data_IF_574756550242
#
_entry.id   IF_574756550242
#
_cell.length_a   1.000
_cell.length_b   1.000
_cell.length_c   1.000
_cell.angle_alpha   90.00
_cell.angle_beta   90.00
_cell.angle_gamma   90.00
#
_symmetry.space_group_name_H-M   'P 1'
#
loop_
_entity.id
_entity.type
_entity.pdbx_description
1 polymer ?
#
# COMPACT_ATOMS: atom_id res chain seq x y z
N UNK A 1 -62.10 -1.96 -33.98
CA UNK A 1 -60.97 -1.54 -33.83
C UNK A 1 -59.86 -2.49 -33.94
N UNK A 2 -58.69 -2.83 -34.83
CA UNK A 2 -58.17 -3.79 -34.94
C UNK A 2 -56.80 -3.20 -33.91
N UNK A 3 -56.44 -3.91 -33.19
CA UNK A 3 -55.46 -3.19 -32.23
C UNK A 3 -55.75 -2.48 -30.79
N UNK A 4 -57.07 -2.49 -30.68
CA UNK A 4 -57.32 -2.20 -29.22
C UNK A 4 -57.85 -3.24 -28.09
N UNK A 5 -58.05 -3.32 -27.03
CA UNK A 5 -58.74 -3.55 -26.06
C UNK A 5 -59.65 -3.35 -25.23
N UNK A 6 -60.71 -3.63 -24.71
CA UNK A 6 -61.33 -3.32 -24.03
C UNK A 6 -61.01 -3.32 -22.32
N UNK A 7 -60.80 -2.20 -21.50
CA UNK A 7 -60.30 -1.83 -20.55
C UNK A 7 -61.15 -2.27 -19.26
N UNK A 8 -60.76 -2.55 -18.49
CA UNK A 8 -61.73 -2.46 -16.87
C UNK A 8 -62.31 -1.68 -16.75
N UNK A 9 -62.14 -0.35 -17.07
CA UNK A 9 -63.26 0.81 -17.10
C UNK A 9 -64.18 1.25 -18.43
N UNK A 10 -64.14 0.01 -19.25
CA UNK A 10 -64.74 0.30 -20.81
C UNK A 10 -64.31 1.89 -21.17
N UNK A 11 -63.17 1.31 -21.15
CA UNK A 11 -62.31 2.42 -22.47
C UNK A 11 -61.85 1.60 -23.13
N UNK A 12 -61.76 1.99 -24.60
CA UNK A 12 -60.54 1.36 -25.50
C UNK A 12 -59.42 1.63 -25.20
N UNK A 13 -58.83 0.90 -25.10
CA UNK A 13 -56.72 0.95 -24.58
C UNK A 13 -55.72 0.22 -25.88
N UNK A 14 -55.38 1.45 -26.33
CA UNK A 14 -53.97 0.85 -27.68
C UNK A 14 -53.62 -0.66 -27.45
N UNK A 15 -53.29 -0.95 -28.07
CA UNK A 15 -52.29 -2.85 -27.67
C UNK A 15 -51.01 -2.45 -28.41
N UNK A 16 -49.76 -2.38 -27.61
CA UNK A 16 -48.33 -2.58 -27.98
C UNK A 16 -47.87 -3.45 -28.02
N UNK A 17 -47.95 -4.66 -29.22
CA UNK A 17 -47.25 -5.92 -28.86
C UNK A 17 -45.86 -6.56 -28.36
N UNK A 18 -45.38 -5.39 -27.89
CA UNK A 18 -43.68 -5.78 -27.87
C UNK A 18 -43.78 -5.34 -26.73
N UNK A 19 -44.91 -4.36 -26.24
CA UNK A 19 -44.89 -3.10 -25.13
C UNK A 19 -44.52 -2.38 -25.10
N UNK A 20 -44.15 -1.59 -24.52
CA UNK A 20 -43.91 0.34 -24.31
C UNK A 20 -42.46 0.38 -22.84
N UNK A 21 -41.64 -0.45 -22.90
CA UNK A 21 -40.93 0.29 -21.87
C UNK A 21 -40.73 1.28 -21.87
N UNK A 22 -40.77 1.94 -20.97
CA UNK A 22 -40.07 3.50 -20.43
C UNK A 22 -40.92 4.05 -21.10
N UNK A 23 -42.26 3.76 -21.47
CA UNK A 23 -43.11 4.62 -22.12
C UNK A 23 -44.81 4.36 -22.14
N UNK A 24 -45.63 4.83 -22.67
CA UNK A 24 -47.11 4.31 -22.61
C UNK A 24 -47.07 4.59 -24.14
N UNK A 25 -48.44 3.18 -24.20
CA UNK A 25 -48.96 2.97 -25.23
C UNK A 25 -50.03 4.15 -25.67
N UNK A 26 -50.00 5.03 -26.80
CA UNK A 26 -51.20 5.54 -27.28
C UNK A 26 -51.68 5.05 -28.40
N UNK A 27 -51.25 4.47 -29.40
CA UNK A 27 -52.31 3.89 -30.57
C UNK A 27 -51.50 2.66 -30.57
N UNK A 28 -52.17 1.42 -31.57
CA UNK A 28 -51.51 0.11 -31.81
C UNK A 28 -50.61 0.28 -32.59
N UNK A 29 -49.30 -0.80 -31.56
CA UNK A 29 -48.07 -0.27 -32.11
C UNK A 29 -47.06 0.66 -32.14
N UNK A 30 -48.03 1.79 -31.16
CA UNK A 30 -46.90 3.26 -31.25
C UNK A 30 -47.13 3.40 -29.68
N UNK A 31 -45.69 3.66 -29.25
CA UNK A 31 -44.84 4.11 -27.91
C UNK A 31 -45.13 5.40 -27.47
N UNK A 32 -45.58 6.39 -27.07
CA UNK A 32 -44.90 7.53 -26.41
C UNK A 32 -43.86 7.13 -25.27
N UNK A 33 -42.52 8.00 -25.50
CA UNK A 33 -41.73 7.88 -24.52
C UNK A 33 -42.35 8.84 -23.25
N UNK A 34 -41.72 8.11 -21.92
CA UNK A 34 -41.97 8.99 -21.02
C UNK A 34 -40.87 9.97 -20.71
N UNK A 35 -41.10 11.19 -19.97
CA UNK A 35 -39.97 12.40 -19.56
C UNK A 35 -38.76 12.06 -19.41
N UNK A 36 -37.97 12.56 -20.14
CA UNK A 36 -36.28 12.15 -19.89
C UNK A 36 -35.74 10.60 -20.51
N UNK A 37 -36.65 10.20 -21.55
CA UNK A 37 -36.82 9.05 -22.79
C UNK A 37 -36.58 9.60 -23.90
N UNK A 38 -35.97 8.64 -24.86
CA UNK A 38 -36.32 8.92 -26.44
C UNK A 38 -36.14 7.59 -26.75
N UNK A 39 -37.07 7.37 -28.17
CA UNK A 39 -37.01 6.09 -28.91
C UNK A 39 -35.95 6.33 -30.01
N UNK A 40 -35.38 5.13 -29.76
CA UNK A 40 -34.23 4.71 -30.43
C UNK A 40 -34.35 4.06 -32.14
N UNK A 41 -33.64 3.17 -32.59
CA UNK A 41 -34.24 2.91 -34.02
C UNK A 41 -35.20 1.83 -33.82
N UNK A 42 -35.48 1.07 -32.96
CA UNK A 42 -36.57 -0.10 -32.62
C UNK A 42 -37.82 0.29 -32.30
N UNK A 43 -37.91 1.79 -31.89
CA UNK A 43 -39.02 2.59 -31.17
C UNK A 43 -39.15 2.13 -30.01
N UNK A 44 -37.76 2.14 -29.22
CA UNK A 44 -37.76 1.66 -27.76
C UNK A 44 -37.19 2.78 -27.04
N UNK A 45 -38.01 2.86 -25.93
CA UNK A 45 -37.32 4.45 -24.95
C UNK A 45 -36.10 4.29 -24.69
N UNK A 46 -35.36 4.71 -25.01
CA UNK A 46 -33.78 4.57 -23.87
C UNK A 46 -33.71 6.01 -22.99
N UNK A 47 -33.29 6.25 -21.83
CA UNK A 47 -32.79 6.60 -21.17
C UNK A 47 -31.92 7.92 -21.34
N UNK A 48 -32.48 9.66 -21.47
CA UNK A 48 -31.33 10.42 -21.57
C UNK A 48 -30.69 10.93 -20.35
N UNK A 49 -29.53 11.28 -20.94
CA UNK A 49 -27.99 12.33 -19.70
C UNK A 49 -27.86 13.11 -20.68
N UNK A 50 -28.18 14.02 -20.25
CA UNK A 50 -28.37 15.57 -21.16
C UNK A 50 -26.38 15.76 -21.18
N UNK A 51 -25.84 15.12 -20.05
CA UNK A 51 -24.51 15.59 -20.21
C UNK A 51 -23.26 14.54 -21.11
N UNK A 52 -24.33 13.54 -21.25
CA UNK A 52 -23.84 12.28 -22.05
C UNK A 52 -23.23 11.22 -20.44
N UNK A 53 -22.80 9.80 -21.03
CA UNK A 53 -22.00 9.04 -19.70
C UNK A 53 -20.91 8.47 -20.53
N UNK A 54 -19.66 9.33 -20.22
CA UNK A 54 -18.31 9.14 -21.16
C UNK A 54 -17.92 7.83 -20.22
N UNK A 55 -17.52 7.25 -20.25
CA UNK A 55 -16.82 5.36 -19.85
C UNK A 55 -18.49 5.09 -18.87
N UNK A 56 -19.67 5.10 -19.69
CA UNK A 56 -20.94 4.57 -18.49
C UNK A 56 -21.92 4.32 -19.77
N UNK A 57 -22.77 4.22 -19.27
CA UNK A 57 -23.91 3.79 -19.65
C UNK A 57 -25.39 4.56 -19.22
N UNK A 58 -25.82 5.75 -20.06
CA UNK A 58 -27.40 6.22 -19.03
C UNK A 58 -28.53 4.83 -18.77
N UNK A 59 -28.79 4.49 -17.50
CA UNK A 59 -29.27 3.54 -17.24
C UNK A 59 -30.89 3.95 -16.74
N UNK A 60 -30.98 5.20 -16.34
CA UNK A 60 -32.54 6.13 -16.27
C UNK A 60 -32.09 8.02 -16.29
N UNK A 61 -32.99 8.63 -16.74
CA UNK A 61 -32.75 9.95 -16.77
C UNK A 61 -31.64 10.39 -15.87
N UNK A 62 -30.86 11.12 -16.40
CA UNK A 62 -29.70 12.07 -16.24
C UNK A 62 -28.79 11.11 -14.83
N UNK A 63 -29.27 9.46 -15.07
CA UNK A 63 -27.73 8.43 -14.05
C UNK A 63 -27.43 7.57 -15.02
N UNK A 64 -26.66 7.91 -15.12
CA UNK A 64 -24.85 7.38 -15.42
C UNK A 64 -25.19 6.08 -14.50
N UNK A 65 -24.49 4.94 -15.17
CA UNK A 65 -23.72 3.67 -14.58
C UNK A 65 -22.66 3.44 -15.35
N UNK A 66 -21.13 3.11 -14.17
CA UNK A 66 -19.98 3.22 -14.98
C UNK A 66 -19.39 1.94 -15.74
N UNK A 67 -18.87 1.78 -16.60
CA UNK A 67 -18.30 0.06 -17.35
C UNK A 67 -16.97 0.18 -16.42
N UNK A 68 -17.31 -1.35 -15.77
CA UNK A 68 -16.06 -2.22 -15.30
C UNK A 68 -14.87 -1.87 -15.01
N UNK A 69 -14.35 -0.76 -14.28
CA UNK A 69 -12.98 -0.20 -13.88
C UNK A 69 -13.09 0.58 -13.29
N UNK A 70 -14.20 1.73 -14.00
CA UNK A 70 -14.46 3.03 -13.83
C UNK A 70 -15.31 3.34 -12.31
N UNK A 71 -15.43 4.35 -11.91
CA UNK A 71 -15.92 4.99 -10.76
C UNK A 71 -16.76 6.12 -11.38
N UNK A 72 -17.83 6.86 -10.66
CA UNK A 72 -19.04 8.15 -10.80
C UNK A 72 -17.91 9.09 -10.47
N UNK A 73 -16.94 10.17 -10.95
CA UNK A 73 -16.60 10.97 -10.45
C UNK A 73 -17.86 12.33 -10.59
N UNK A 74 -17.52 14.03 -10.23
CA UNK A 74 -18.32 14.89 -10.04
C UNK A 74 -18.61 15.07 -11.68
N UNK A 75 -19.76 15.90 -11.56
CA UNK A 75 -20.64 16.39 -13.20
C UNK A 75 -20.83 14.70 -13.67
N UNK A 76 -21.15 13.58 -13.29
CA UNK A 76 -21.37 12.56 -13.74
C UNK A 76 -20.83 11.75 -14.61
N UNK A 77 -19.53 11.82 -14.52
CA UNK A 77 -18.43 11.48 -15.52
C UNK A 77 -17.95 10.22 -14.85
N UNK A 78 -17.28 9.52 -15.73
CA UNK A 78 -16.66 7.90 -14.86
C UNK A 78 -15.39 8.37 -15.05
N UNK A 79 -14.69 8.06 -14.46
CA UNK A 79 -13.09 8.05 -14.26
C UNK A 79 -12.28 6.62 -14.28
N UNK A 80 -11.31 6.46 -14.80
CA UNK A 80 -10.61 5.35 -14.49
C UNK A 80 -10.23 4.90 -12.96
N UNK A 81 -10.08 3.47 -12.60
CA UNK A 81 -10.13 3.14 -11.40
C UNK A 81 -8.57 2.11 -11.25
N UNK A 82 -7.89 2.23 -10.79
CA UNK A 82 -6.26 2.19 -10.53
C UNK A 82 -5.95 1.12 -9.51
N UNK A 83 -5.83 -0.19 -9.27
CA UNK A 83 -6.52 -1.19 -8.08
C UNK A 83 -5.18 -0.56 -6.68
N UNK A 84 -4.14 -0.15 -7.39
CA UNK A 84 -2.62 -0.13 -6.50
C UNK A 84 -2.57 1.17 -6.56
N UNK A 85 -3.71 2.28 -6.72
CA UNK A 85 -3.30 3.74 -6.69
C UNK A 85 -2.28 4.27 -8.24
N UNK A 86 -2.14 4.72 -8.01
CA UNK A 86 -1.46 5.43 -9.03
C UNK A 86 -0.39 7.13 -8.84
N UNK A 87 0.24 6.71 -7.77
CA UNK A 87 1.25 7.89 -7.18
C UNK A 87 1.64 8.68 -7.79
N UNK A 88 1.89 9.89 -8.21
CA UNK A 88 2.84 10.50 -9.17
C UNK A 88 2.45 9.84 -10.36
N UNK A 89 0.87 9.86 -10.72
CA UNK A 89 0.53 9.43 -11.89
C UNK A 89 -0.64 9.81 -11.93
N UNK A 90 -1.93 9.68 -13.47
CA UNK A 90 -2.86 10.21 -13.32
C UNK A 90 -3.24 8.40 -14.71
N UNK A 91 -4.25 7.92 -13.62
CA UNK A 91 -5.79 6.67 -14.22
C UNK A 91 -5.65 7.21 -15.12
N UNK A 92 -5.29 6.77 -16.67
CA UNK A 92 -5.95 7.23 -17.89
C UNK A 92 -6.84 5.48 -18.27
N UNK A 93 -6.68 4.91 -18.16
CA UNK A 93 -7.39 3.68 -18.56
C UNK A 93 -7.54 2.90 -16.90
N UNK A 94 -8.59 1.62 -16.81
CA UNK A 94 -8.87 1.14 -15.86
C UNK A 94 -7.01 0.07 -15.45
N UNK A 95 -6.90 0.07 -14.13
CA UNK A 95 -5.27 0.03 -14.12
C UNK A 95 -4.18 0.44 -14.79
N UNK A 96 -4.23 1.37 -15.33
CA UNK A 96 -3.36 1.94 -16.63
C UNK A 96 -3.18 3.29 -15.81
N UNK A 97 -1.58 3.41 -15.18
CA UNK A 97 -1.22 4.63 -14.71
C UNK A 97 -0.79 5.34 -16.12
N UNK A 98 -0.91 6.50 -16.19
CA UNK A 98 0.30 7.39 -17.13
C UNK A 98 0.86 8.45 -16.35
N UNK A 99 2.20 8.48 -15.81
CA UNK A 99 2.93 9.24 -15.37
C UNK A 99 3.01 10.75 -15.44
N UNK A 100 3.07 11.50 -13.82
CA UNK A 100 3.41 12.72 -14.74
C UNK A 100 4.95 13.26 -14.93
N UNK A 101 5.31 13.98 -15.44
CA UNK A 101 6.68 14.90 -16.09
C UNK A 101 7.68 14.78 -14.76
N UNK A 102 8.82 14.19 -15.26
CA UNK A 102 9.76 13.43 -14.60
C UNK A 102 9.52 12.36 -13.74
N UNK A 103 8.49 11.37 -14.01
CA UNK A 103 8.43 10.02 -14.04
C UNK A 103 8.53 9.32 -14.49
N UNK A 104 8.43 7.86 -14.39
CA UNK A 104 8.46 6.83 -15.07
C UNK A 104 8.03 5.39 -14.69
N UNK A 105 6.73 4.88 -15.36
CA UNK A 105 6.32 3.58 -15.01
C UNK A 105 7.58 2.36 -14.59
N UNK A 106 7.59 1.86 -13.46
CA UNK A 106 8.77 0.90 -13.06
C UNK A 106 8.18 -0.38 -13.21
N UNK A 107 9.21 -1.48 -12.72
CA UNK A 107 8.03 -2.93 -13.06
C UNK A 107 6.92 -3.72 -11.79
N UNK A 108 6.68 -2.75 -11.43
CA UNK A 108 5.75 -2.73 -9.99
C UNK A 108 4.48 -1.93 -10.36
N UNK A 109 4.67 -1.35 -11.51
CA UNK A 109 3.46 -0.17 -12.28
C UNK A 109 3.24 0.84 -11.17
N UNK A 110 4.33 1.50 -10.77
CA UNK A 110 4.96 2.17 -9.86
C UNK A 110 4.98 3.65 -10.54
N UNK A 111 4.67 4.96 -10.71
CA UNK A 111 5.66 5.89 -11.42
C UNK A 111 6.70 6.55 -10.41
N UNK A 112 7.59 6.02 -10.61
CA UNK A 112 9.42 6.45 -9.96
C UNK A 112 9.95 7.34 -10.47
N UNK A 113 10.55 8.38 -9.92
CA UNK A 113 11.24 9.80 -10.38
C UNK A 113 12.52 9.26 -11.23
N UNK A 114 12.64 10.33 -11.70
CA UNK A 114 13.65 10.38 -12.45
C UNK A 114 14.52 11.29 -12.16
N UNK A 115 16.13 10.86 -11.97
CA UNK A 115 17.12 11.63 -11.74
C UNK A 115 18.50 11.47 -12.91
N UNK A 116 18.62 12.27 -13.74
CA UNK A 116 19.24 12.14 -15.12
C UNK A 116 20.39 11.22 -15.01
N UNK A 117 20.96 12.30 -13.34
CA UNK A 117 22.78 11.45 -13.08
C UNK A 117 22.53 10.82 -12.78
N UNK A 118 21.66 9.56 -12.03
CA UNK A 118 21.32 8.65 -11.07
C UNK A 118 21.90 9.62 -9.29
N UNK A 119 21.16 8.54 -8.52
CA UNK A 119 21.76 9.41 -6.97
C UNK A 119 22.93 7.88 -6.46
N UNK A 120 23.89 8.69 -6.67
CA UNK A 120 24.99 7.79 -5.86
C UNK A 120 25.19 8.15 -4.81
N UNK A 121 24.94 7.25 -3.73
CA UNK A 121 24.91 6.53 -2.65
C UNK A 121 23.26 7.50 -1.79
N UNK A 122 22.86 7.67 -2.66
CA UNK A 122 21.27 7.69 -2.36
C UNK A 122 20.18 7.25 -3.12
N UNK A 123 18.70 7.89 -3.05
CA UNK A 123 17.66 7.25 -3.56
C UNK A 123 17.07 8.72 -4.37
N UNK A 124 16.44 8.54 -5.48
CA UNK A 124 15.75 9.32 -6.17
C UNK A 124 14.26 9.79 -5.29
N UNK A 125 13.99 10.74 -4.81
CA UNK A 125 12.74 11.04 -4.06
C UNK A 125 11.59 11.67 -4.80
N UNK A 126 12.55 12.57 -5.74
CA UNK A 126 11.12 13.94 -6.65
C UNK A 126 12.06 13.62 -7.68
N UNK A 127 11.55 14.18 -9.02
CA UNK A 127 12.05 14.25 -9.87
C UNK A 127 13.49 15.51 -9.99
N UNK A 128 14.82 14.76 -10.07
CA UNK A 128 16.06 15.58 -10.62
C UNK A 128 16.81 15.47 -8.94
N UNK A 129 15.68 14.90 -7.76
CA UNK A 129 15.99 15.49 -6.46
C UNK A 129 16.30 14.29 -5.66
N UNK A 130 17.49 13.87 -5.05
CA UNK A 130 18.42 12.80 -4.72
C UNK A 130 18.02 13.01 -2.94
N UNK A 131 17.84 12.15 -2.40
CA UNK A 131 18.03 11.95 -0.66
C UNK A 131 19.02 11.17 -0.45
N UNK A 132 20.29 11.58 0.17
CA UNK A 132 21.27 10.99 0.58
C UNK A 132 21.37 9.66 1.23
N UNK A 133 21.77 8.49 1.68
CA UNK A 133 21.85 7.89 2.34
C UNK A 133 22.35 7.91 3.93
N UNK A 134 21.71 7.26 5.04
CA UNK A 134 22.63 7.48 6.32
C UNK A 134 23.86 7.73 6.03
N UNK A 135 24.45 8.81 6.70
CA UNK A 135 26.06 8.99 6.87
C UNK A 135 26.49 9.71 5.54
N UNK A 136 25.56 10.05 4.77
CA UNK A 136 26.20 10.55 3.24
C UNK A 136 25.11 12.39 3.80
N UNK A 137 26.53 13.18 3.50
CA UNK A 137 24.98 14.88 2.90
C UNK A 137 25.43 15.29 1.77
N UNK A 138 24.41 15.79 1.06
CA UNK A 138 24.27 16.59 -0.17
C UNK A 138 25.32 17.48 -0.42
N UNK A 139 26.45 17.57 -1.57
CA UNK A 139 27.26 18.51 -1.68
C UNK A 139 26.96 19.35 -2.56
N UNK A 140 27.89 20.83 -2.78
CA UNK A 140 27.27 21.53 -3.55
C UNK A 140 27.15 21.15 -4.99
N UNK A 141 27.50 19.85 -5.16
CA UNK A 141 27.63 19.39 -6.26
C UNK A 141 26.56 18.44 -7.43
N UNK A 142 25.65 18.40 -5.83
CA UNK A 142 24.46 17.34 -5.79
C UNK A 142 24.56 16.24 -6.21
N UNK A 143 25.68 15.92 -5.63
CA UNK A 143 26.17 14.04 -5.06
C UNK A 143 26.15 14.22 -3.49
N UNK A 144 25.92 12.78 -2.94
CA UNK A 144 26.26 12.36 -1.83
C UNK A 144 27.53 11.66 -1.51
N UNK A 145 27.98 13.01 -0.69
CA UNK A 145 29.50 12.58 -0.18
C UNK A 145 29.17 11.99 1.61
N UNK A 146 30.63 10.84 1.47
CA UNK A 146 30.38 10.74 3.07
C UNK A 146 30.71 11.44 4.20
N UNK A 147 30.09 11.60 5.00
CA UNK A 147 30.03 12.13 6.69
C UNK A 147 31.19 11.73 7.33
N UNK A 148 31.93 12.48 8.00
CA UNK A 148 32.75 11.53 8.98
C UNK A 148 32.50 12.97 10.12
N UNK A 149 31.97 12.52 11.57
CA UNK A 149 31.87 13.31 12.47
C UNK A 149 32.56 13.63 13.25
N UNK A 150 33.33 15.16 13.46
CA UNK A 150 34.69 15.33 13.81
C UNK A 150 35.99 15.74 12.50
N UNK A 151 35.48 15.26 11.63
CA UNK A 151 36.30 15.51 10.33
C UNK A 151 37.85 14.23 10.13
N UNK A 152 38.40 14.33 9.41
CA UNK A 152 39.28 13.70 8.89
C UNK A 152 40.82 14.45 9.33
N UNK A 153 41.92 13.70 10.33
CA UNK A 153 42.96 14.87 10.34
C UNK A 153 44.30 14.06 9.29
N UNK A 154 44.53 15.04 8.47
CA UNK A 154 45.33 14.84 6.86
C UNK A 154 44.87 13.74 6.14
N UNK A 155 43.75 13.44 5.88
CA UNK A 155 42.94 12.79 5.50
C UNK A 155 41.43 12.96 4.58
N UNK A 156 40.73 12.50 3.67
CA UNK A 156 39.79 13.05 2.76
C UNK A 156 38.46 11.66 3.45
N UNK A 157 37.42 11.69 3.35
CA UNK A 157 36.54 10.86 4.36
C UNK A 157 36.33 9.55 2.56
N UNK A 158 36.90 8.36 2.93
CA UNK A 158 36.37 7.57 1.77
C UNK A 158 35.19 6.80 1.85
N UNK A 159 34.51 6.89 3.15
CA UNK A 159 33.11 6.20 3.75
C UNK A 159 32.75 6.54 4.52
N UNK A 160 31.12 7.19 5.31
CA UNK A 160 30.30 7.60 6.54
C UNK A 160 31.56 7.03 7.88
N UNK A 161 32.02 8.08 8.34
CA UNK A 161 32.94 7.77 9.14
C UNK A 161 33.90 7.55 9.12
N UNK A 162 34.79 6.94 8.46
CA UNK A 162 36.17 6.38 7.61
C UNK A 162 37.03 7.50 7.07
N UNK A 163 38.21 7.61 7.33
CA UNK A 163 39.13 8.95 7.08
C UNK A 163 40.16 8.14 6.16
N UNK A 164 40.86 8.77 4.91
CA UNK A 164 42.02 8.14 4.08
C UNK A 164 43.19 8.24 5.04
N UNK A 165 43.50 7.49 5.72
CA UNK A 165 44.89 7.51 6.32
C UNK A 165 46.24 8.05 5.53
N UNK A 166 47.05 9.17 5.81
CA UNK A 166 48.15 9.54 4.99
C UNK A 166 49.29 9.24 5.53
N UNK A 167 49.31 8.23 6.53
CA UNK A 167 50.36 7.90 6.93
C UNK A 167 50.90 6.62 6.91
N UNK A 168 52.19 7.08 5.78
CA UNK A 168 53.43 6.38 5.37
C UNK A 168 53.98 5.23 5.11
N UNK A 169 54.22 5.08 4.00
CA UNK A 169 54.38 3.74 3.28
C UNK A 169 56.31 4.61 3.89
N UNK A 170 56.52 4.25 5.06
CA UNK A 170 58.30 3.92 4.94
C UNK A 170 58.51 3.44 6.59
N UNK A 171 59.56 2.81 7.07
CA UNK A 171 60.16 2.33 8.39
C UNK A 171 59.67 2.66 9.67
N UNK A 172 59.36 2.09 10.26
CA UNK A 172 59.99 1.81 11.86
C UNK A 172 59.40 2.89 12.99
N UNK A 173 58.71 2.44 13.60
CA UNK A 173 58.87 2.55 14.96
C UNK A 173 57.62 1.14 15.51
N UNK A 174 58.59 0.31 16.65
CA UNK A 174 57.52 -0.89 16.86
C UNK A 174 57.43 -0.43 18.22
N UNK A 175 56.12 0.12 18.87
CA UNK A 175 55.43 0.15 20.27
C UNK A 175 53.91 -0.41 20.29
N UNK A 176 53.39 -1.10 19.80
CA UNK A 176 52.05 -2.26 20.67
C UNK A 176 52.66 -3.96 20.52
N UNK A 177 53.00 -3.98 21.93
CA UNK A 177 53.19 -5.76 21.80
C UNK A 177 52.12 -6.05 22.09
N UNK A 178 51.55 -6.55 21.10
CA UNK A 178 50.71 -7.70 21.42
C UNK A 178 51.07 -8.93 21.53
N UNK A 179 51.61 -9.02 23.50
CA UNK A 179 52.34 -10.18 23.89
C UNK A 179 51.37 -10.81 24.93
N UNK A 180 50.53 -12.10 24.73
CA UNK A 180 49.90 -12.92 24.74
C UNK A 180 50.32 -13.67 26.67
N UNK A 181 49.00 -13.25 27.53
CA UNK A 181 49.66 -13.88 29.01
C UNK A 181 50.27 -15.41 29.00
N UNK A 182 51.23 -14.97 30.02
CA UNK A 182 52.13 -16.09 30.68
C UNK A 182 52.06 -15.49 32.23
N UNK A 183 51.58 -16.20 33.41
CA UNK A 183 52.17 -15.70 34.49
C UNK A 183 53.57 -16.38 34.82
N UNK A 184 54.67 -15.22 35.39
CA UNK A 184 55.69 -15.73 36.58
C UNK A 184 55.91 -13.79 37.37
N UNK A 185 55.81 -14.36 39.13
CA UNK A 185 56.19 -13.46 39.60
C UNK A 185 57.65 -12.80 39.62
N UNK A 186 58.20 -12.05 39.63
CA UNK A 186 58.77 -11.00 40.84
C UNK A 186 58.72 -9.75 41.41
N UNK A 187 59.14 -9.27 42.49
CA UNK A 187 58.88 -8.24 43.48
C UNK A 187 59.88 -7.12 43.35
N UNK A 188 59.91 -5.71 42.84
CA UNK A 188 60.15 -4.80 44.13
C UNK A 188 59.97 -3.35 43.18
N UNK A 189 59.13 -2.32 44.16
CA UNK A 189 59.46 -1.10 44.66
C UNK A 189 60.40 -0.43 43.51
N UNK A 190 60.04 1.06 43.22
CA UNK A 190 60.49 2.48 43.90
C UNK A 190 59.21 3.19 43.62
N UNK A 191 58.83 4.15 44.28
CA UNK A 191 58.59 5.44 44.69
C UNK A 191 59.01 6.81 44.85
N UNK A 192 58.06 7.83 44.38
CA UNK A 192 58.49 9.03 45.00
C UNK A 192 58.78 10.14 43.88
N UNK A 193 57.77 10.91 43.57
CA UNK A 193 57.75 12.52 44.00
C UNK A 193 58.84 13.56 43.69
N UNK A 194 58.49 14.42 43.50
CA UNK A 194 58.23 15.40 44.13
C UNK A 194 57.68 16.75 42.99
N UNK A 195 57.35 17.65 43.12
CA UNK A 195 57.24 18.92 42.58
C UNK A 195 58.36 20.62 42.65
N UNK A 196 58.16 21.57 41.61
CA UNK A 196 58.48 22.79 41.92
C UNK A 196 58.38 23.92 40.78
N UNK A 197 56.93 24.35 40.73
CA UNK A 197 56.96 25.79 40.43
C UNK A 197 57.51 26.66 39.57
N UNK A 198 56.47 27.01 38.65
CA UNK A 198 56.61 28.95 38.33
C UNK A 198 57.56 30.06 38.35
N UNK A 199 57.52 30.29 37.24
CA UNK A 199 57.52 31.92 37.77
C UNK A 199 56.99 33.30 36.29
N UNK A 200 56.25 34.41 36.58
CA UNK A 200 56.14 35.44 35.96
C UNK A 200 55.37 35.55 34.81
N UNK A 201 53.60 36.15 34.78
CA UNK A 201 53.46 37.41 34.17
C UNK A 201 53.64 38.26 33.05
N UNK A 202 51.96 38.88 32.79
CA UNK A 202 50.88 39.82 33.37
C UNK A 202 51.05 40.90 32.35
N UNK A 203 49.50 41.19 32.12
CA UNK A 203 49.21 42.42 31.31
C UNK A 203 48.24 41.58 30.23
N UNK A 204 46.49 42.02 30.11
CA UNK A 204 46.01 43.13 30.44
C UNK A 204 44.99 43.30 29.37
N UNK A 205 43.47 43.58 29.03
CA UNK A 205 42.48 43.86 30.23
C UNK A 205 41.05 43.68 29.63
N UNK A 206 40.14 43.48 30.06
CA UNK A 206 38.84 42.76 30.04
C UNK A 206 37.73 42.07 30.84
N UNK A 207 37.25 42.55 31.84
CA UNK A 207 36.16 41.79 32.77
C UNK A 207 34.81 42.78 32.33
N UNK A 208 33.32 41.90 32.31
CA UNK A 208 33.31 41.02 33.19
C UNK A 208 31.76 40.42 32.76
N UNK A 209 30.74 40.00 32.76
CA UNK A 209 30.40 38.78 33.15
C UNK A 209 30.56 37.39 32.64
N UNK A 210 29.78 35.98 32.72
CA UNK A 210 29.68 35.38 34.41
C UNK A 210 30.72 33.84 33.63
N UNK A 211 30.98 33.46 34.92
CA UNK A 211 31.83 32.04 34.54
C UNK A 211 30.86 31.19 34.62
N UNK A 212 31.31 29.65 34.11
CA UNK A 212 31.03 28.17 34.47
C UNK A 212 32.07 27.29 33.80
N UNK A 213 33.56 27.36 34.13
CA UNK A 213 34.23 26.10 33.79
C UNK A 213 33.89 24.62 34.21
N UNK A 214 32.99 24.42 33.01
CA UNK A 214 32.62 22.88 32.66
C UNK A 214 33.91 21.73 32.44
N UNK A 215 33.96 21.06 33.24
CA UNK A 215 35.33 20.14 32.94
C UNK A 215 35.46 19.19 31.93
N UNK A 216 36.35 19.38 30.90
CA UNK A 216 36.38 18.21 30.08
C UNK A 216 36.56 16.59 30.01
N UNK A 217 35.54 16.70 31.37
CA UNK A 217 35.16 15.01 31.11
C UNK A 217 34.00 14.73 31.22
N UNK A 218 33.12 15.20 31.22
CA UNK A 218 31.53 15.34 31.32
C UNK A 218 30.80 15.53 29.93
N UNK A 219 31.54 16.04 29.15
CA UNK A 219 31.12 16.44 28.18
C UNK A 219 30.83 15.16 26.71
N UNK A 220 32.00 14.14 26.91
CA UNK A 220 32.32 12.87 26.45
C UNK A 220 31.06 12.24 26.61
N UNK A 221 30.55 12.28 28.22
CA UNK A 221 29.50 11.15 28.44
C UNK A 221 28.64 11.36 28.55
N UNK A 222 27.83 12.87 28.13
CA UNK A 222 26.66 13.07 28.13
C UNK A 222 26.40 12.83 26.22
N UNK A 223 27.37 12.86 25.47
CA UNK A 223 27.64 12.41 24.07
C UNK A 223 27.58 11.19 23.46
N UNK A 224 28.22 10.27 24.21
CA UNK A 224 28.53 9.05 24.46
C UNK A 224 26.83 8.10 24.39
N UNK A 225 26.26 8.74 25.92
CA UNK A 225 24.97 8.55 26.10
C UNK A 225 23.91 8.44 24.63
N UNK A 226 23.96 9.72 24.16
CA UNK A 226 23.19 10.27 22.94
C UNK A 226 23.12 9.37 22.33
N UNK A 227 24.66 8.85 22.14
CA UNK A 227 24.56 8.21 20.81
C UNK A 227 24.18 6.54 21.25
N UNK A 228 24.37 5.91 22.60
CA UNK A 228 24.18 4.70 22.78
C UNK A 228 22.43 4.52 22.84
N UNK A 229 21.56 6.18 22.78
CA UNK A 229 19.98 5.79 22.90
C UNK A 229 19.80 5.52 21.92
N UNK A 230 20.42 6.27 20.54
CA UNK A 230 19.94 5.99 19.27
C UNK A 230 19.91 4.91 18.39
N UNK A 231 21.22 4.09 18.91
CA UNK A 231 21.51 2.97 18.37
C UNK A 231 20.96 1.91 18.99
N UNK A 232 19.80 2.11 20.24
CA UNK A 232 19.09 0.84 20.66
C UNK A 232 17.36 1.32 20.74
N UNK A 233 17.16 2.32 20.22
CA UNK A 233 15.75 3.65 20.18
C UNK A 233 15.54 3.84 19.01
N UNK A 234 14.90 1.97 18.24
CA UNK A 234 14.82 2.02 16.60
C UNK A 234 13.51 2.00 17.17
N UNK A 235 12.30 2.52 16.12
CA UNK A 235 11.35 3.28 15.90
C UNK A 235 10.82 3.88 17.78
N UNK A 236 11.59 5.26 18.15
CA UNK A 236 10.74 5.78 18.91
C UNK A 236 12.00 6.92 19.02
N UNK A 237 11.84 8.04 19.72
CA UNK A 237 12.39 9.34 19.93
C UNK A 237 13.09 9.15 21.36
N UNK A 238 14.50 10.14 21.02
CA UNK A 238 15.49 9.72 22.83
C UNK A 238 15.20 10.82 23.21
N UNK A 239 15.06 10.62 24.47
CA UNK A 239 15.12 12.23 25.00
C UNK A 239 16.37 11.80 26.78
N UNK A 240 16.96 12.33 26.28
CA UNK A 240 18.22 12.24 26.93
C UNK A 240 19.42 10.56 26.61
N UNK A 241 18.75 9.81 27.90
CA UNK A 241 19.48 8.43 28.02
C UNK A 241 18.34 7.66 27.41
N UNK A 242 16.88 8.08 27.87
CA UNK A 242 15.46 7.31 27.81
C UNK A 242 14.82 7.63 26.38
N UNK A 243 14.25 6.27 25.74
CA UNK A 243 13.65 6.19 24.39
C UNK A 243 11.95 6.32 25.10
N UNK A 244 11.50 7.49 23.90
CA UNK A 244 10.39 7.53 23.93
C UNK A 244 9.93 6.54 22.69
N UNK A 245 8.79 5.64 22.53
CA UNK A 245 8.72 4.81 21.39
C UNK A 245 7.31 5.89 20.77
N UNK A 246 7.67 5.68 19.59
CA UNK A 246 6.17 6.49 18.85
C UNK A 246 5.33 5.35 18.22
N UNK A 247 4.14 6.11 18.18
CA UNK A 247 2.45 5.70 18.21
C UNK A 247 2.66 4.32 17.29
N UNK A 248 2.19 3.25 18.25
CA UNK A 248 2.15 1.76 18.03
C UNK A 248 3.17 1.13 18.18
N UNK A 249 4.08 1.69 19.09
CA UNK A 249 4.95 0.71 19.63
C UNK A 249 5.63 0.85 21.06
N UNK A 250 6.22 -0.24 21.82
CA UNK A 250 5.98 -0.42 23.43
C UNK A 250 7.47 -0.43 23.38
N UNK A 251 7.95 0.03 24.55
CA UNK A 251 9.35 -0.24 25.30
C UNK A 251 9.06 -1.74 25.69
N UNK A 252 10.01 -2.52 25.20
CA UNK A 252 10.67 -3.54 25.98
C UNK A 252 12.26 -3.91 26.39
N UNK A 253 12.42 -4.25 27.59
CA UNK A 253 13.69 -4.00 28.18
C UNK A 253 14.18 -6.05 27.99
N UNK A 254 15.50 -6.01 27.24
CA UNK A 254 15.77 -6.95 26.99
C UNK A 254 17.23 -7.11 27.40
N UNK A 255 17.72 -7.51 28.32
CA UNK A 255 19.47 -8.07 28.84
C UNK A 255 20.32 -6.93 28.60
N UNK A 256 19.70 -5.43 29.28
CA UNK A 256 20.09 -4.04 29.24
C UNK A 256 20.24 -3.53 27.98
N UNK A 257 19.09 -3.50 27.55
CA UNK A 257 18.91 -2.48 26.43
C UNK A 257 17.03 -2.51 26.61
N UNK A 258 16.80 -1.25 26.03
CA UNK A 258 15.40 -0.65 26.23
C UNK A 258 15.08 -0.36 24.47
N UNK A 259 14.11 -1.19 23.90
CA UNK A 259 14.18 -1.15 22.45
C UNK A 259 12.10 -0.75 22.66
N UNK A 260 11.74 -0.32 21.57
CA UNK A 260 10.54 -0.06 21.14
C UNK A 260 10.06 -1.15 19.93
N UNK A 261 9.43 -2.12 20.44
CA UNK A 261 9.18 -2.76 19.76
C UNK A 261 7.69 -2.71 19.33
N UNK A 262 7.29 -3.17 17.73
CA UNK A 262 6.17 -3.06 17.47
C UNK A 262 4.97 -3.32 18.32
N UNK A 263 3.87 -2.50 18.66
CA UNK A 263 2.66 -3.36 20.08
C UNK A 263 2.45 -3.91 17.79
N UNK A 264 2.78 -5.20 17.66
CA UNK A 264 1.68 -5.86 17.43
C UNK A 264 0.61 -6.10 17.66
N UNK A 265 -0.51 -5.49 17.34
CA UNK A 265 -1.69 -5.95 17.19
C UNK A 265 -1.76 -7.18 16.60
N UNK A 266 -1.97 -8.16 17.06
CA UNK A 266 -2.00 -9.40 16.88
C UNK A 266 -3.20 -9.35 17.24
N UNK A 267 -4.28 -9.48 16.97
CA UNK A 267 -5.84 -9.18 16.84
C UNK A 267 -5.80 -9.96 18.24
N UNK A 268 -5.98 -9.57 19.29
CA UNK A 268 -7.03 -10.01 20.51
C UNK A 268 -8.23 -9.25 20.01
N UNK A 269 -8.42 -8.69 19.44
CA UNK A 269 -9.79 -8.79 18.57
C UNK A 269 -9.43 -10.56 17.91
N UNK A 270 -10.16 -11.49 19.20
CA UNK A 270 -10.92 -12.48 18.40
C UNK A 270 -10.38 -13.33 18.69
N UNK A 271 -9.26 -14.19 19.29
CA UNK A 271 -9.47 -16.02 19.10
C UNK A 271 -10.78 -16.84 19.45
N UNK A 272 -11.94 -16.07 19.83
CA UNK A 272 -12.99 -16.90 19.40
C UNK A 272 -13.71 -16.42 18.36
N UNK A 273 -13.58 -15.72 17.68
CA UNK A 273 -14.34 -15.10 16.01
C UNK A 273 -12.82 -16.15 15.30
N UNK A 274 -11.52 -16.11 15.51
CA UNK A 274 -11.17 -17.28 14.29
C UNK A 274 -11.73 -18.90 14.95
N UNK A 275 -11.57 -19.18 16.05
CA UNK A 275 -12.38 -20.61 16.65
C UNK A 275 -13.69 -20.28 15.63
N UNK A 276 -14.57 -19.50 15.55
CA UNK A 276 -15.87 -19.48 15.01
C UNK A 276 -15.79 -19.87 13.47
N UNK A 277 -14.53 -18.99 12.90
CA UNK A 277 -14.50 -19.30 11.50
C UNK A 277 -14.22 -20.49 10.99
N UNK A 278 -13.27 -21.21 11.38
CA UNK A 278 -13.10 -22.42 11.65
C UNK A 278 -14.18 -23.32 11.96
N UNK A 279 -14.86 -23.27 12.65
CA UNK A 279 -16.36 -23.79 13.08
C UNK A 279 -17.40 -23.72 11.98
N UNK A 280 -17.71 -22.46 11.52
CA UNK A 280 -18.08 -22.29 10.17
C UNK A 280 -17.74 -22.88 8.88
N UNK A 281 -15.67 -22.83 8.68
CA UNK A 281 -15.88 -23.33 7.39
C UNK A 281 -15.64 -24.96 7.86
N UNK A 282 -15.76 -25.83 9.13
CA UNK A 282 -15.73 -27.36 9.33
C UNK A 282 -17.02 -27.58 9.17
N UNK A 283 -18.25 -26.58 9.12
CA UNK A 283 -19.89 -26.61 9.22
C UNK A 283 -20.13 -26.50 7.47
N UNK A 284 -19.74 -25.52 7.16
CA UNK A 284 -19.87 -25.60 5.54
C UNK A 284 -19.99 -26.23 4.59
N UNK A 285 -18.32 -26.88 5.05
CA UNK A 285 -18.40 -28.37 3.89
C UNK A 285 -19.28 -29.35 3.70
N UNK A 286 -20.00 -30.01 5.05
CA UNK A 286 -21.08 -31.00 5.40
C UNK A 286 -22.16 -30.25 4.77
N UNK A 287 -22.51 -29.29 5.16
CA UNK A 287 -24.02 -28.81 4.62
C UNK A 287 -23.75 -28.01 3.51
N UNK A 288 -22.53 -27.96 2.42
CA UNK A 288 -22.73 -27.72 1.38
C UNK A 288 -22.78 -29.46 0.44
N UNK A 289 -22.35 -30.35 1.06
CA UNK A 289 -22.49 -31.92 0.55
C UNK A 289 -24.24 -32.03 1.05
N UNK A 290 -24.59 -31.89 2.03
CA UNK A 290 -25.86 -32.42 2.24
C UNK A 290 -27.10 -31.43 1.27
N UNK A 291 -26.54 -30.17 1.03
CA UNK A 291 -27.27 -29.10 -0.33
C UNK A 291 -27.12 -30.24 -1.73
N UNK A 292 -26.02 -30.52 -1.81
CA UNK A 292 -25.53 -30.91 -3.51
C UNK A 292 -26.51 -32.31 -3.25
N UNK A 293 -26.42 -33.66 -2.03
CA UNK A 293 -27.10 -34.59 -2.21
C UNK A 293 -28.97 -34.44 -2.16
N UNK A 294 -29.39 -33.32 -1.83
CA UNK A 294 -30.80 -32.90 -2.18
C UNK A 294 -31.16 -32.44 -3.16
N UNK A 295 -30.15 -31.92 -3.82
CA UNK A 295 -30.41 -30.99 -5.40
C UNK A 295 -30.32 -32.50 -6.06
N UNK A 296 -29.47 -33.48 -6.00
CA UNK A 296 -29.38 -35.09 -6.85
C UNK A 296 -30.31 -35.19 -6.40
N UNK A 297 -31.19 -35.62 -5.07
CA UNK A 297 -32.69 -36.13 -5.28
C UNK A 297 -33.67 -35.61 -6.00
N UNK A 298 -33.57 -34.10 -5.90
CA UNK A 298 -34.67 -33.63 -6.45
C UNK A 298 -34.21 -33.60 -8.24
N UNK A 299 -33.44 -33.74 -8.38
CA UNK A 299 -32.89 -34.21 -10.06
C UNK A 299 -33.26 -35.25 -10.24
N UNK A 300 -33.04 -36.23 -9.87
CA UNK A 300 -33.09 -37.54 -10.10
C UNK A 300 -34.85 -38.13 -9.94
N UNK A 301 -35.48 -36.93 -8.88
CA UNK A 301 -37.08 -37.60 -8.87
C UNK A 301 -37.49 -36.59 -10.24
N UNK A 302 -37.14 -35.66 -10.15
CA UNK A 302 -37.69 -35.02 -11.58
C UNK A 302 -37.25 -35.71 -12.77
N UNK A 303 -36.10 -36.22 -12.93
CA UNK A 303 -36.06 -37.67 -14.70
C UNK A 303 -36.92 -38.61 -14.10
N UNK A 304 -36.90 -39.26 -13.05
CA UNK A 304 -37.95 -40.49 -13.24
C UNK A 304 -39.30 -40.19 -13.08
N UNK A 305 -39.64 -38.86 -12.88
CA UNK A 305 -41.16 -38.55 -12.77
C UNK A 305 -41.11 -37.75 -14.75
N UNK A 306 -39.99 -37.52 -15.47
CA UNK A 306 -40.09 -36.88 -16.33
C UNK A 306 -40.20 -38.74 -17.17
N UNK A 307 -38.97 -39.63 -16.91
CA UNK A 307 -39.19 -41.16 -17.92
C UNK A 307 -40.37 -41.24 -17.59
N UNK A 308 -41.39 -41.09 -16.37
CA UNK A 308 -42.52 -42.13 -15.70
C UNK A 308 -43.55 -41.55 -17.24
N UNK A 309 -43.65 -40.73 -17.00
CA UNK A 309 -44.51 -39.48 -17.85
C UNK A 309 -44.70 -39.81 -19.22
N UNK A 310 -43.23 -40.17 -19.54
CA UNK A 310 -42.87 -40.29 -21.38
C UNK A 310 -43.48 -41.78 -21.65
N UNK A 311 -43.32 -42.96 -20.43
CA UNK A 311 -43.63 -44.48 -20.46
C UNK A 311 -44.99 -44.18 -20.75
N UNK A 312 -45.99 -43.51 -19.20
CA UNK A 312 -46.63 -43.42 -19.92
C UNK A 312 -47.73 -42.52 -20.79
N UNK A 313 -47.26 -41.72 -21.88
CA UNK A 313 -47.46 -41.30 -22.96
C UNK A 313 -47.25 -41.70 -24.15
N UNK A 314 -46.71 -43.30 -24.19
CA UNK A 314 -45.91 -44.07 -25.30
C UNK A 314 -45.01 -43.37 -25.80
N UNK A 315 -44.27 -42.51 -25.60
CA UNK A 315 -43.09 -42.16 -26.41
C UNK A 315 -41.83 -42.78 -26.34
N UNK A 316 -41.86 -44.01 -27.14
CA UNK A 316 -40.27 -44.44 -26.61
C UNK A 316 -39.45 -44.41 -27.89
N UNK A 317 -38.16 -43.73 -27.77
CA UNK A 317 -37.39 -42.34 -28.39
C UNK A 317 -36.81 -43.61 -29.48
N UNK A 318 -37.09 -44.14 -30.56
CA UNK A 318 -36.73 -44.80 -31.09
C UNK A 318 -35.67 -44.26 -32.11
N UNK A 319 -34.15 -44.05 -31.71
CA UNK A 319 -33.32 -43.22 -32.77
C UNK A 319 -32.89 -44.50 -33.64
N UNK A 320 -33.86 -44.22 -34.92
CA UNK A 320 -32.70 -44.26 -36.41
C UNK A 320 -34.91 -44.47 -37.23
N UNK A 321 -35.01 -43.28 -38.43
CA UNK A 321 -35.05 -43.22 -39.64
C UNK A 321 -36.81 -42.79 -39.05
N UNK A 322 -37.36 -41.64 -39.85
CA UNK A 322 -38.22 -41.23 -41.11
C UNK A 322 -39.39 -42.11 -40.43
N UNK A 323 -40.22 -41.35 -40.06
CA UNK A 323 -41.74 -41.30 -40.66
C UNK A 323 -42.78 -40.00 -40.03
N UNK A 324 -43.47 -39.70 -41.58
CA UNK A 324 -44.84 -39.39 -41.22
C UNK A 324 -45.96 -39.06 -40.24
N UNK A 325 -46.60 -38.22 -40.32
CA UNK A 325 -47.58 -37.79 -39.38
C UNK A 325 -49.26 -38.59 -40.00
N UNK A 326 -49.60 -39.53 -39.26
CA UNK A 326 -51.08 -39.83 -39.92
C UNK A 326 -51.76 -39.68 -38.73
N UNK A 327 -52.72 -39.18 -39.05
CA UNK A 327 -53.90 -38.87 -37.89
C UNK A 327 -54.75 -39.64 -38.01
N UNK A 328 -55.55 -40.21 -37.59
CA UNK A 328 -57.29 -40.99 -36.89
C UNK A 328 -58.27 -40.09 -36.22
#
# INVERSE_FOLDING_TARGET
NEGYLMSAQNFCDPVCTSGCPNGQCIAPNNCQCLEGYLPNSLGICDPVCSTGCLNGHCVAPEKCECLEGFEKAEMGTCKAVCLNGCLNGQCVSPNTCECLAGYVLNKENECAPICSMGCQNGSCVAPETCKCNFGFAMSPLNNCEPVCDGGCVDGNCIAPGICSDKSFDTEFSSSTRGSILTTTLLVSSFDSDDDTDDDYSDSGEGREDSESSGDSSETNAFFEAKYRCNHRCIHGTCHGESCVCDEGYELQSQENKDICVAIILASTGDLKSFRLYIILGVLSLPLALLVLLLICRISCEKTYNVAKRENQMGLKNMSRNVDIVRVP
#
